data_IF_681445176395
#
_entry.id   IF_681445176395
#
_cell.length_a   1.000
_cell.length_b   1.000
_cell.length_c   1.000
_cell.angle_alpha   90.00
_cell.angle_beta   90.00
_cell.angle_gamma   90.00
#
_symmetry.space_group_name_H-M   'P 1'
#
loop_
_entity.id
_entity.type
_entity.pdbx_description
1 polymer ?
#
# COMPACT_ATOMS: atom_id res chain seq x y z
N UNK A 1 -9.17 -4.79 -8.01
CA UNK A 1 -8.32 -3.65 -8.38
C UNK A 1 -6.89 -4.43 -8.87
N UNK A 2 -7.20 -5.46 -8.37
CA UNK A 2 -6.53 -6.90 -9.21
C UNK A 2 -6.41 -6.83 -10.93
N UNK A 3 -7.53 -7.28 -11.03
CA UNK A 3 -8.31 -7.17 -12.29
C UNK A 3 -7.43 -6.63 -13.96
N UNK A 4 -7.92 -4.71 -13.07
CA UNK A 4 -6.68 -3.67 -13.45
C UNK A 4 -5.86 -3.96 -14.09
N UNK A 5 -4.77 -3.93 -13.18
CA UNK A 5 -3.73 -4.60 -12.88
C UNK A 5 -3.47 -5.29 -13.88
N UNK A 6 -3.95 -6.84 -14.01
CA UNK A 6 -3.49 -7.73 -14.79
C UNK A 6 -4.19 -7.55 -16.49
N UNK A 7 -5.57 -6.77 -16.98
CA UNK A 7 -5.56 -6.34 -17.89
C UNK A 7 -4.27 -5.17 -18.96
N UNK A 8 -3.62 -4.33 -17.68
CA UNK A 8 -2.88 -3.36 -18.21
C UNK A 8 -1.63 -4.31 -17.99
N UNK A 9 -1.38 -5.34 -18.19
CA UNK A 9 0.20 -6.29 -18.08
C UNK A 9 0.73 -5.88 -16.98
N UNK A 10 0.71 -5.22 -16.10
CA UNK A 10 0.95 -4.91 -14.22
C UNK A 10 1.53 -6.02 -13.59
N UNK A 11 0.58 -6.71 -13.36
CA UNK A 11 0.50 -8.19 -12.73
C UNK A 11 0.51 -9.45 -13.35
N UNK A 12 0.46 -10.90 -13.12
CA UNK A 12 -0.49 -11.67 -13.35
C UNK A 12 -0.72 -12.85 -11.97
N UNK A 13 -1.39 -13.85 -12.42
CA UNK A 13 -1.73 -14.42 -11.29
C UNK A 13 -1.30 -15.57 -11.52
N UNK A 14 -0.70 -16.61 -10.56
CA UNK A 14 -0.23 -17.95 -10.91
C UNK A 14 -0.99 -19.05 -10.04
N UNK A 15 -2.00 -19.83 -9.80
CA UNK A 15 -2.46 -21.17 -8.83
C UNK A 15 -0.95 -21.54 -8.51
N UNK A 16 -1.48 -21.23 -6.99
CA UNK A 16 -0.11 -22.18 -6.01
C UNK A 16 -0.63 -23.35 -6.22
N UNK A 17 0.68 -24.39 -6.02
CA UNK A 17 1.03 -25.19 -6.37
C UNK A 17 0.81 -26.13 -5.33
N UNK A 18 0.52 -25.85 -3.82
CA UNK A 18 0.35 -26.58 -2.26
C UNK A 18 -0.72 -26.33 -1.93
N UNK A 19 -2.24 -25.43 -2.53
CA UNK A 19 -3.35 -25.01 -2.33
C UNK A 19 -4.50 -24.59 -3.63
N UNK A 20 -4.80 -25.50 -3.86
CA UNK A 20 -5.64 -25.29 -5.36
C UNK A 20 -6.96 -23.89 -5.02
N UNK A 21 -6.68 -23.31 -4.14
CA UNK A 21 -8.00 -22.02 -3.29
C UNK A 21 -7.10 -20.87 -3.45
N UNK A 22 -5.57 -21.04 -2.97
CA UNK A 22 -5.00 -20.12 -3.22
C UNK A 22 -4.15 -19.39 -4.47
N UNK A 23 -3.99 -18.45 -5.01
CA UNK A 23 -3.46 -17.35 -6.10
C UNK A 23 -2.59 -16.90 -5.93
N UNK A 24 -1.27 -16.92 -6.07
CA UNK A 24 -0.39 -15.56 -6.29
C UNK A 24 -0.21 -14.79 -7.34
N UNK A 25 -0.29 -13.06 -6.75
CA UNK A 25 -0.40 -12.39 -7.38
C UNK A 25 1.13 -11.83 -7.58
N UNK A 26 1.70 -11.71 -9.20
CA UNK A 26 3.28 -11.18 -8.94
C UNK A 26 3.11 -9.91 -10.39
N UNK A 27 3.56 -9.16 -9.37
CA UNK A 27 3.59 -7.84 -10.03
C UNK A 27 5.11 -7.68 -11.64
N UNK A 28 4.58 -7.33 -12.54
CA UNK A 28 5.58 -7.33 -13.43
C UNK A 28 6.64 -6.68 -13.31
N UNK A 29 8.37 -6.94 -13.06
CA UNK A 29 9.26 -6.24 -12.38
C UNK A 29 9.71 -4.42 -13.00
N UNK A 30 9.54 -5.27 -14.49
CA UNK A 30 9.20 -3.65 -15.40
C UNK A 30 8.28 -2.98 -15.30
N UNK A 31 7.04 -3.08 -14.88
CA UNK A 31 5.44 -2.38 -14.60
C UNK A 31 6.22 -1.84 -13.57
N UNK A 32 6.21 -2.08 -12.40
CA UNK A 32 6.69 -2.13 -10.76
C UNK A 32 7.35 -1.16 -11.10
N UNK A 33 8.68 -1.25 -11.77
CA UNK A 33 9.52 -0.06 -11.91
C UNK A 33 8.90 1.40 -12.53
N UNK A 34 8.59 1.42 -13.42
CA UNK A 34 7.62 2.22 -14.50
C UNK A 34 6.85 3.03 -13.10
N UNK A 35 5.91 2.35 -12.54
CA UNK A 35 5.32 2.62 -11.47
C UNK A 35 6.14 3.38 -10.15
N UNK A 36 6.97 2.91 -9.80
CA UNK A 36 8.77 4.03 -8.98
C UNK A 36 8.67 4.80 -9.39
N UNK A 37 9.09 4.78 -10.77
CA UNK A 37 9.50 5.95 -11.12
C UNK A 37 8.69 7.08 -11.42
N UNK A 38 7.20 6.73 -11.55
CA UNK A 38 6.57 7.86 -11.88
C UNK A 38 5.95 8.28 -10.68
N UNK A 39 5.94 7.66 -9.54
CA UNK A 39 6.17 7.81 -8.01
C UNK A 39 7.20 9.05 -6.93
N UNK A 40 8.63 8.54 -7.62
CA UNK A 40 9.22 9.04 -7.07
C UNK A 40 9.68 10.54 -6.88
N UNK A 41 9.27 11.80 -8.01
CA UNK A 41 9.17 12.67 -7.45
C UNK A 41 8.19 13.30 -6.71
N UNK A 42 7.02 12.04 -6.22
CA UNK A 42 6.25 12.48 -5.25
C UNK A 42 6.83 12.14 -3.98
N UNK A 43 7.54 10.68 -3.93
CA UNK A 43 8.12 10.49 -2.54
C UNK A 43 8.93 11.63 -2.11
N UNK A 44 9.89 12.37 -2.95
CA UNK A 44 10.59 13.16 -2.86
C UNK A 44 10.28 14.80 -1.95
N UNK A 45 9.13 14.67 -2.53
CA UNK A 45 8.46 16.36 -2.20
C UNK A 45 7.62 15.89 -0.74
N UNK A 46 7.18 14.57 -0.47
CA UNK A 46 6.29 14.09 0.66
C UNK A 46 7.61 14.40 1.55
N UNK A 47 9.32 13.97 1.16
CA UNK A 47 10.14 13.38 2.17
C UNK A 47 10.81 14.79 2.74
N UNK A 48 11.08 15.71 1.67
CA UNK A 48 11.16 17.36 1.96
C UNK A 48 10.25 18.06 2.97
N UNK A 49 8.62 17.44 2.93
CA UNK A 49 7.78 18.09 3.64
C UNK A 49 8.24 17.82 5.37
N UNK A 50 8.80 16.52 5.51
CA UNK A 50 9.45 15.24 6.60
C UNK A 50 10.64 15.90 7.08
N UNK A 51 11.05 16.89 6.38
CA UNK A 51 12.51 17.76 6.84
C UNK A 51 12.17 18.67 7.73
N UNK A 52 10.77 19.53 7.59
CA UNK A 52 10.38 20.63 8.20
C UNK A 52 10.22 20.19 9.90
N UNK A 53 10.01 18.80 10.41
CA UNK A 53 10.37 18.01 11.97
C UNK A 53 10.92 17.66 11.90
N UNK A 54 11.06 17.86 13.20
CA UNK A 54 11.93 17.21 13.69
C UNK A 54 11.69 15.36 13.97
N UNK A 55 12.41 14.61 14.77
CA UNK A 55 12.39 13.25 14.66
C UNK A 55 11.05 12.99 15.85
N UNK A 56 11.57 13.52 16.76
CA UNK A 56 10.08 13.19 17.47
C UNK A 56 8.78 13.86 17.51
N UNK A 57 8.76 14.36 16.60
CA UNK A 57 7.45 15.57 15.83
C UNK A 57 7.25 14.39 14.66
N UNK A 58 8.26 13.79 13.73
CA UNK A 58 7.80 12.52 12.87
C UNK A 58 7.23 11.60 13.84
N UNK A 59 7.61 10.99 14.80
CA UNK A 59 7.28 10.52 15.45
C UNK A 59 5.91 10.45 15.65
N UNK A 60 5.99 11.02 16.43
CA UNK A 60 4.17 12.15 16.86
C UNK A 60 3.36 11.39 15.95
N UNK A 61 3.42 12.58 14.58
CA UNK A 61 2.76 11.76 13.54
C UNK A 61 2.55 10.81 12.97
N UNK A 62 3.42 10.00 12.97
CA UNK A 62 3.45 8.59 12.98
C UNK A 62 2.64 7.67 13.92
N UNK A 63 2.84 7.79 15.23
CA UNK A 63 2.01 7.48 15.98
C UNK A 63 0.02 7.75 15.84
N UNK A 64 0.23 9.29 15.66
CA UNK A 64 -1.26 9.96 15.62
C UNK A 64 -1.86 9.01 14.24
N UNK A 65 -1.21 8.41 13.26
CA UNK A 65 -1.68 8.09 12.14
C UNK A 65 -2.13 6.65 12.28
N UNK A 66 -0.84 6.52 12.82
CA UNK A 66 -1.62 4.43 13.36
C UNK A 66 -2.83 4.68 14.49
N UNK A 67 -3.00 5.02 14.94
CA UNK A 67 -3.95 5.22 16.34
C UNK A 67 -4.87 5.32 15.71
N UNK A 68 -5.52 6.38 14.49
CA UNK A 68 -6.60 6.41 13.86
C UNK A 68 -6.81 5.62 12.91
N UNK A 69 -5.65 5.29 12.14
CA UNK A 69 -6.33 4.21 11.37
C UNK A 69 -6.99 2.72 11.85
N UNK A 70 -6.53 2.38 13.54
CA UNK A 70 -6.77 1.69 14.00
C UNK A 70 -8.27 1.95 14.45
N UNK A 71 -8.49 3.23 14.93
CA UNK A 71 -9.84 3.27 15.68
C UNK A 71 -11.06 3.11 14.09
N UNK A 72 -10.42 3.63 13.21
CA UNK A 72 -11.20 3.76 12.02
C UNK A 72 -11.64 2.39 11.46
N UNK A 73 -10.98 1.12 11.63
CA UNK A 73 -10.81 -0.11 11.70
C UNK A 73 -11.87 -0.68 12.40
N UNK A 74 -11.97 -0.17 13.60
CA UNK A 74 -12.07 -1.11 14.76
C UNK A 74 -14.15 -0.38 14.90
N UNK A 75 -14.10 0.51 14.17
CA UNK A 75 -15.22 1.04 13.90
C UNK A 75 -15.83 0.49 12.64
N UNK A 76 -15.41 0.44 11.46
CA UNK A 76 -15.40 -0.52 10.55
C UNK A 76 -15.89 -1.90 10.73
N UNK A 77 -15.30 -2.09 11.30
CA UNK A 77 -15.22 -3.53 11.72
C UNK A 77 -16.98 -3.97 12.68
N UNK A 78 -17.12 -3.22 13.26
CA UNK A 78 -18.67 -3.43 14.32
C UNK A 78 -19.04 -2.87 13.68
N UNK A 79 -19.79 -1.99 12.53
CA UNK A 79 -20.44 -1.87 11.23
C UNK A 79 -21.07 -2.81 10.30
N UNK A 80 -19.72 -3.38 10.53
CA UNK A 80 -20.35 -4.42 9.31
C UNK A 80 -20.28 -6.44 10.02
N UNK A 81 -20.21 -6.24 11.55
CA UNK A 81 -20.57 -7.17 12.09
C UNK A 81 -21.94 -7.28 12.82
N UNK A 82 -22.80 -6.68 12.62
CA UNK A 82 -23.80 -6.04 13.14
C UNK A 82 -24.69 -6.41 12.07
#
# INVERSE_FOLDING_TARGET
MIDRLEKAAFAYREPSKSDRRQVFVTAVHERAQQAVDLYAPLFTRISRVLTAYTDEQVETLRRFAEQTVQALREETDRLTEG
#
